data_IF_171857709284
#
_entry.id   IF_171857709284
#
_cell.length_a   1.000
_cell.length_b   1.000
_cell.length_c   1.000
_cell.angle_alpha   90.00
_cell.angle_beta   90.00
_cell.angle_gamma   90.00
#
_symmetry.space_group_name_H-M   'P 1'
#
loop_
_entity.id
_entity.type
_entity.pdbx_description
1 polymer ?
#
# COMPACT_ATOMS: atom_id res chain seq x y z
N UNK A 1 12.63 -0.51 -11.02
CA UNK A 1 11.90 0.04 -9.57
C UNK A 1 11.90 -1.09 -8.75
N UNK A 2 12.32 -0.37 -7.31
CA UNK A 2 12.88 -1.33 -6.26
C UNK A 2 11.34 -1.77 -5.49
N UNK A 3 11.20 -3.12 -5.57
CA UNK A 3 9.65 -3.48 -4.43
C UNK A 3 9.42 -2.47 -3.36
N UNK A 4 7.76 -2.75 -3.28
CA UNK A 4 7.28 -2.07 -1.72
C UNK A 4 7.66 -3.16 -0.96
N UNK A 5 8.42 -2.33 0.16
CA UNK A 5 9.03 -3.45 1.04
C UNK A 5 8.33 -4.70 2.20
N UNK A 6 7.22 -4.79 1.50
CA UNK A 6 6.45 -4.96 3.19
C UNK A 6 5.44 -6.25 2.57
N UNK A 7 5.75 -6.99 1.88
CA UNK A 7 5.06 -8.21 1.49
C UNK A 7 5.68 -9.79 1.76
N UNK A 8 5.80 -10.26 2.90
CA UNK A 8 5.79 -11.53 2.76
C UNK A 8 4.17 -12.28 2.58
N UNK A 9 4.49 -13.29 1.51
CA UNK A 9 3.42 -14.10 1.30
C UNK A 9 4.01 -15.59 0.89
N UNK A 10 3.62 -16.27 1.90
CA UNK A 10 4.25 -17.70 1.35
C UNK A 10 3.89 -18.01 0.66
N UNK A 11 4.92 -19.15 -0.38
CA UNK A 11 4.19 -19.73 -1.79
C UNK A 11 2.72 -20.76 -1.14
N UNK A 12 2.30 -20.91 -1.86
CA UNK A 12 1.00 -21.52 -2.03
C UNK A 12 1.77 -22.81 -3.10
N UNK A 13 1.90 -24.41 -2.44
CA UNK A 13 2.19 -25.07 -3.42
C UNK A 13 1.26 -25.53 -3.97
N UNK A 14 0.98 -24.90 -5.35
CA UNK A 14 -0.07 -25.94 -6.66
C UNK A 14 0.92 -26.93 -7.46
N UNK A 15 0.29 -27.89 -7.16
CA UNK A 15 0.99 -29.23 -7.86
C UNK A 15 1.13 -29.01 -9.21
N UNK A 16 2.71 -28.70 -9.86
CA UNK A 16 2.52 -28.80 -11.61
C UNK A 16 2.05 -30.09 -12.60
N UNK A 17 1.34 -29.57 -13.40
CA UNK A 17 1.01 -30.55 -14.25
C UNK A 17 1.35 -30.05 -15.76
N UNK A 18 2.18 -30.42 -16.17
CA UNK A 18 2.89 -29.45 -17.83
C UNK A 18 1.75 -29.91 -18.93
N UNK A 19 1.25 -28.97 -19.67
CA UNK A 19 1.11 -29.28 -20.76
C UNK A 19 1.36 -27.68 -21.94
N UNK A 20 1.92 -28.26 -22.72
CA UNK A 20 2.38 -26.59 -23.75
C UNK A 20 1.60 -26.52 -25.01
N UNK A 21 1.21 -25.67 -25.03
CA UNK A 21 0.55 -25.19 -27.07
C UNK A 21 1.14 -24.14 -27.44
N UNK A 22 0.99 -23.56 -28.73
CA UNK A 22 2.23 -23.25 -29.27
C UNK A 22 1.89 -21.51 -29.97
N UNK A 23 3.16 -21.17 -30.33
CA UNK A 23 3.17 -19.84 -30.72
C UNK A 23 2.02 -19.37 -32.23
N UNK A 24 1.93 -18.01 -31.86
CA UNK A 24 1.21 -17.26 -32.91
C UNK A 24 1.64 -15.97 -32.84
N UNK A 25 2.42 -15.83 -33.98
CA UNK A 25 3.17 -14.38 -34.42
C UNK A 25 2.45 -13.40 -35.02
N UNK A 26 2.61 -12.49 -34.87
CA UNK A 26 0.94 -11.21 -36.07
C UNK A 26 2.32 -10.13 -36.04
N UNK A 27 2.74 -9.92 -37.07
CA UNK A 27 3.20 -8.35 -37.70
C UNK A 27 2.78 -7.72 -37.53
N UNK A 28 3.58 -6.19 -37.60
CA UNK A 28 3.66 -5.03 -37.43
C UNK A 28 3.24 -4.18 -39.23
N UNK A 29 2.45 -2.99 -39.26
CA UNK A 29 2.07 -1.91 -40.36
C UNK A 29 2.55 -1.27 -40.24
N UNK A 30 3.88 -0.03 -40.65
CA UNK A 30 4.15 1.02 -41.08
C UNK A 30 3.24 2.26 -40.79
N UNK A 31 3.85 3.33 -40.39
CA UNK A 31 3.54 4.76 -41.49
C UNK A 31 2.42 5.41 -40.44
N UNK A 32 2.92 7.19 -40.54
CA UNK A 32 4.09 7.70 -41.37
C UNK A 32 3.72 9.16 -40.62
N UNK A 33 4.60 10.35 -40.77
CA UNK A 33 4.94 11.19 -40.26
C UNK A 33 4.14 12.60 -40.91
N UNK A 34 3.49 13.65 -40.37
CA UNK A 34 3.40 15.10 -40.98
C UNK A 34 3.48 15.95 -39.39
N UNK A 35 3.93 16.45 -39.21
CA UNK A 35 4.71 18.08 -39.46
C UNK A 35 3.37 19.17 -39.10
N UNK A 36 2.75 19.56 -38.33
CA UNK A 36 2.50 21.24 -38.17
C UNK A 36 3.98 22.45 -37.19
N UNK A 37 4.05 23.39 -37.58
CA UNK A 37 4.90 24.29 -37.28
C UNK A 37 4.08 25.17 -36.29
N UNK A 38 4.95 25.66 -34.96
CA UNK A 38 4.23 26.37 -33.91
C UNK A 38 3.15 28.07 -34.39
N UNK A 39 2.52 28.37 -33.60
CA UNK A 39 1.82 29.75 -33.99
C UNK A 39 3.18 30.69 -33.48
N UNK A 40 3.27 31.75 -34.05
CA UNK A 40 4.30 33.12 -33.10
C UNK A 40 3.18 33.65 -32.42
N UNK A 41 4.20 34.15 -31.06
CA UNK A 41 3.45 34.87 -29.89
C UNK A 41 2.75 36.13 -30.16
N UNK A 42 1.90 36.86 -29.93
CA UNK A 42 2.01 37.96 -29.42
C UNK A 42 2.39 38.54 -28.18
N UNK A 43 3.40 39.60 -28.40
CA UNK A 43 4.02 40.96 -27.81
C UNK A 43 3.40 41.39 -26.73
N UNK A 44 3.39 41.30 -25.62
CA UNK A 44 3.05 42.37 -24.26
C UNK A 44 3.88 42.22 -23.45
N UNK A 45 4.44 42.71 -23.45
CA UNK A 45 5.11 44.05 -22.30
C UNK A 45 4.84 44.18 -20.86
N UNK A 46 4.51 43.12 -20.13
CA UNK A 46 4.48 42.92 -18.90
C UNK A 46 5.87 43.67 -17.72
N UNK A 47 5.87 44.54 -17.02
CA UNK A 47 6.88 44.24 -15.97
C UNK A 47 6.80 43.36 -14.86
N UNK A 48 8.18 42.80 -14.26
CA UNK A 48 8.88 41.83 -13.73
C UNK A 48 8.02 41.32 -12.87
N UNK A 49 7.52 39.78 -12.42
CA UNK A 49 7.68 38.75 -11.39
C UNK A 49 7.26 39.11 -10.34
N UNK A 50 5.05 38.63 -10.15
CA UNK A 50 5.14 37.44 -8.45
C UNK A 50 4.42 36.96 -9.19
N UNK A 51 3.60 36.70 -10.72
CA UNK A 51 2.74 35.49 -10.88
C UNK A 51 3.01 34.35 -11.43
N UNK A 52 4.12 33.54 -11.28
CA UNK A 52 4.91 32.48 -11.53
C UNK A 52 4.23 31.42 -10.55
N UNK A 53 4.67 31.99 -9.26
CA UNK A 53 4.72 31.20 -8.71
C UNK A 53 3.36 30.91 -7.62
N UNK A 54 2.48 31.75 -7.80
CA UNK A 54 0.72 31.48 -8.04
C UNK A 54 -0.06 30.33 -8.37
N UNK A 55 0.37 30.86 -10.13
CA UNK A 55 0.65 29.46 -10.99
C UNK A 55 0.03 28.25 -10.78
N UNK A 56 1.50 28.00 -10.44
CA UNK A 56 2.21 26.93 -10.08
C UNK A 56 1.67 26.10 -8.69
N UNK A 57 1.17 26.98 -8.17
CA UNK A 57 0.78 26.18 -7.05
C UNK A 57 -0.66 26.37 -6.81
N UNK A 58 -1.73 26.95 -8.00
CA UNK A 58 -2.77 26.31 -7.90
C UNK A 58 -3.18 25.34 -9.31
N UNK A 59 -2.10 25.63 -10.37
CA UNK A 59 -2.26 24.32 -11.19
C UNK A 59 -2.02 23.13 -10.59
N UNK A 60 -1.40 22.81 -9.23
CA UNK A 60 -0.73 21.28 -8.93
C UNK A 60 -1.40 21.04 -7.58
N UNK A 61 -1.79 21.53 -7.15
CA UNK A 61 -2.61 21.56 -5.47
C UNK A 61 -4.17 21.90 -5.69
N UNK A 62 -4.77 22.02 -6.71
CA UNK A 62 -6.10 22.48 -6.69
C UNK A 62 -7.05 20.84 -6.67
N UNK A 63 -6.92 20.10 -5.57
CA UNK A 63 -7.72 19.06 -5.59
C UNK A 63 -9.08 19.70 -4.39
N UNK A 64 -10.41 19.53 -5.02
CA UNK A 64 -11.39 20.17 -4.05
C UNK A 64 -11.43 20.16 -2.89
N UNK A 65 -11.63 21.13 -2.21
CA UNK A 65 -12.07 21.30 -0.90
C UNK A 65 -11.17 22.13 0.11
N UNK A 66 -9.98 22.13 -0.13
CA UNK A 66 -8.78 23.08 0.44
C UNK A 66 -8.80 24.47 0.70
N UNK A 67 -8.87 24.98 1.56
CA UNK A 67 -9.08 26.56 2.55
C UNK A 67 -7.57 26.88 2.65
N UNK A 68 -6.66 27.61 2.92
CA UNK A 68 -5.72 27.93 2.96
C UNK A 68 -5.67 29.87 3.66
N UNK A 69 -5.19 29.88 4.44
CA UNK A 69 -4.93 31.00 5.06
C UNK A 69 -3.16 31.73 5.25
N UNK A 70 -3.48 32.92 4.54
CA UNK A 70 -1.64 33.28 4.86
C UNK A 70 -1.87 34.75 5.59
N UNK A 71 -0.93 34.84 6.56
CA UNK A 71 -0.25 36.08 7.22
C UNK A 71 1.27 36.36 6.44
N UNK A 72 1.42 37.73 6.09
CA UNK A 72 2.45 38.26 5.41
C UNK A 72 3.24 38.46 6.12
N UNK A 73 4.77 38.41 6.76
CA UNK A 73 5.30 39.20 7.18
C UNK A 73 7.01 39.11 6.13
N UNK A 74 7.40 40.31 6.33
CA UNK A 74 8.25 41.08 4.96
C UNK A 74 9.25 40.02 4.33
N UNK A 75 9.33 39.97 3.31
CA UNK A 75 10.25 39.93 1.68
C UNK A 75 11.57 39.00 2.21
N UNK A 76 11.61 37.90 1.26
CA UNK A 76 12.70 36.78 0.45
C UNK A 76 12.00 35.85 0.00
N UNK A 77 11.91 35.61 -1.27
CA UNK A 77 11.86 34.46 -1.54
C UNK A 77 13.03 33.17 -1.75
N UNK A 78 12.53 31.77 -1.19
CA UNK A 78 13.32 30.61 -1.71
C UNK A 78 12.31 29.45 -1.82
N UNK A 79 12.15 28.72 -2.68
CA UNK A 79 11.38 27.25 -2.66
C UNK A 79 11.83 26.44 -2.55
N UNK A 80 11.76 25.48 -1.39
CA UNK A 80 12.35 24.15 -1.37
C UNK A 80 11.06 23.53 -0.88
N UNK A 81 10.56 22.57 -1.56
CA UNK A 81 9.94 21.68 -1.44
C UNK A 81 10.10 20.37 -0.56
N UNK A 82 9.75 20.17 -0.02
CA UNK A 82 9.81 18.55 0.72
C UNK A 82 8.22 18.20 1.58
N UNK A 83 8.45 17.08 0.50
CA UNK A 83 7.18 15.76 0.85
C UNK A 83 8.03 14.77 1.63
N UNK A 84 8.29 14.60 2.77
CA UNK A 84 8.18 13.21 3.36
C UNK A 84 8.80 13.92 4.78
N UNK A 85 7.96 12.73 5.62
CA UNK A 85 8.03 12.89 6.93
C UNK A 85 8.99 13.27 7.91
N UNK A 86 9.26 14.08 8.38
CA UNK A 86 10.05 13.78 10.10
C UNK A 86 11.76 13.68 9.94
N UNK A 87 12.34 14.93 9.46
CA UNK A 87 13.39 15.39 9.53
C UNK A 87 13.92 16.92 9.75
N UNK A 88 14.15 16.70 11.00
CA UNK A 88 14.45 18.58 11.37
C UNK A 88 16.45 18.50 11.47
N UNK A 89 16.30 19.35 10.08
CA UNK A 89 17.32 19.96 9.50
C UNK A 89 17.29 21.42 9.87
N UNK A 90 18.33 21.63 10.94
CA UNK A 90 18.76 23.09 11.47
C UNK A 90 19.51 23.74 10.15
N UNK A 91 19.03 25.30 9.46
CA UNK A 91 19.47 25.97 8.89
C UNK A 91 19.29 27.13 9.39
N UNK A 92 20.09 27.76 9.43
CA UNK A 92 19.82 29.33 10.23
C UNK A 92 19.22 30.82 9.66
N UNK A 93 17.41 30.05 8.86
CA UNK A 93 17.17 31.01 8.64
C UNK A 93 15.57 30.52 8.29
N UNK A 94 15.17 32.39 8.88
CA UNK A 94 13.34 31.78 9.23
C UNK A 94 12.75 31.20 7.63
N UNK A 95 12.63 30.43 8.21
CA UNK A 95 11.53 29.15 6.90
C UNK A 95 9.99 29.74 7.79
N UNK A 96 9.21 30.29 6.58
CA UNK A 96 7.48 29.81 6.96
C UNK A 96 7.62 28.65 7.49
N UNK A 97 6.97 28.08 8.71
CA UNK A 97 6.22 27.25 9.35
C UNK A 97 4.93 27.01 8.45
N UNK A 98 4.90 26.22 7.51
CA UNK A 98 3.47 25.36 6.91
C UNK A 98 3.20 24.63 8.00
N UNK A 99 1.98 24.98 9.04
CA UNK A 99 1.42 23.65 9.67
C UNK A 99 0.49 23.27 8.55
N UNK A 100 0.69 22.04 8.00
CA UNK A 100 -0.32 21.58 7.15
C UNK A 100 -1.12 20.71 8.08
N UNK A 101 -2.28 21.67 8.65
CA UNK A 101 -3.13 20.67 9.29
C UNK A 101 -3.75 19.19 8.72
N UNK A 102 -3.63 17.82 9.21
CA UNK A 102 -3.88 16.73 8.36
C UNK A 102 -5.85 16.93 8.83
N UNK A 103 -6.55 17.60 8.08
CA UNK A 103 -7.79 17.42 8.73
C UNK A 103 -8.12 15.87 8.88
N UNK A 104 -8.82 15.84 9.78
CA UNK A 104 -9.40 15.42 11.21
C UNK A 104 -10.19 14.14 10.41
N UNK A 105 -9.10 12.95 9.39
CA UNK A 105 -10.51 11.96 9.00
C UNK A 105 -11.56 11.47 9.78
N UNK A 106 -12.88 12.04 9.66
CA UNK A 106 -13.94 11.79 10.69
C UNK A 106 -13.91 10.15 9.57
N UNK A 107 -13.51 8.81 10.94
CA UNK A 107 -13.90 7.29 10.30
C UNK A 107 -15.39 7.04 10.43
N UNK A 108 -16.05 8.07 11.03
CA UNK A 108 -17.35 7.38 10.59
C UNK A 108 -17.94 6.83 9.49
N UNK A 109 -17.73 7.40 8.19
CA UNK A 109 -17.15 6.50 6.74
C UNK A 109 -16.57 5.71 6.48
N UNK A 110 -15.79 4.60 7.66
CA UNK A 110 -15.10 3.87 7.23
C UNK A 110 -16.07 2.60 7.41
N UNK A 111 -15.71 1.66 7.03
CA UNK A 111 -16.32 0.46 6.96
C UNK A 111 -15.32 -0.86 6.48
N UNK A 112 -15.00 -1.48 7.64
CA UNK A 112 -14.16 -2.58 7.70
C UNK A 112 -14.80 -3.82 7.73
N UNK A 113 -15.04 -4.91 6.59
CA UNK A 113 -15.56 -5.64 5.92
C UNK A 113 -14.72 -6.88 5.11
N UNK A 114 -15.27 -7.78 5.53
CA UNK A 114 -14.54 -8.87 4.28
C UNK A 114 -14.60 -8.98 3.00
N UNK A 115 -13.57 -9.42 2.31
CA UNK A 115 -13.46 -8.96 0.97
C UNK A 115 -14.52 -10.09 0.11
N UNK A 116 -15.19 -9.03 -0.89
CA UNK A 116 -15.99 -9.70 -1.90
C UNK A 116 -15.55 -10.22 -3.48
N UNK A 117 -15.66 -10.86 -4.08
CA UNK A 117 -15.38 -11.32 -5.36
C UNK A 117 -15.25 -9.85 -6.31
N UNK A 118 -16.14 -9.19 -6.05
CA UNK A 118 -16.68 -7.78 -6.98
C UNK A 118 -14.95 -6.81 -6.60
N UNK A 119 -14.57 -7.39 -5.24
CA UNK A 119 -13.51 -6.02 -4.60
C UNK A 119 -12.22 -6.34 -5.07
N UNK A 120 -12.19 -7.81 -5.96
CA UNK A 120 -10.81 -8.32 -6.06
C UNK A 120 -10.05 -7.12 -6.78
N UNK A 121 -10.41 -6.74 -8.12
CA UNK A 121 -9.66 -5.52 -9.21
C UNK A 121 -9.18 -4.55 -8.56
N UNK A 122 -10.07 -3.82 -7.37
CA UNK A 122 -9.65 -2.68 -6.46
C UNK A 122 -9.25 -2.71 -5.26
N UNK A 123 -8.39 -4.11 -5.38
CA UNK A 123 -7.19 -4.49 -4.59
C UNK A 123 -5.73 -4.45 -5.28
N UNK A 124 -5.63 -4.38 -6.24
CA UNK A 124 -4.97 -3.47 -7.76
C UNK A 124 -4.14 -2.41 -7.13
N UNK A 125 -4.59 -1.35 -6.64
CA UNK A 125 -4.12 -0.05 -6.79
C UNK A 125 -3.75 0.32 -7.51
N UNK A 126 -5.24 1.25 -8.64
CA UNK A 126 -5.09 1.74 -9.73
C UNK A 126 -3.69 0.82 -10.65
N UNK A 127 -3.31 0.01 -10.55
CA UNK A 127 -2.91 -1.05 -11.40
C UNK A 127 -1.18 -1.12 -10.30
N UNK A 128 -1.18 -0.29 -9.37
CA UNK A 128 0.60 -0.77 -8.55
C UNK A 128 0.25 -2.25 -8.07
N UNK A 129 -0.46 -2.91 -7.86
CA UNK A 129 -0.63 -4.41 -7.15
C UNK A 129 -1.07 -5.52 -8.22
N UNK A 130 -1.66 -4.47 -9.46
CA UNK A 130 -1.50 -5.68 -10.76
C UNK A 130 -0.88 -7.25 -10.83
N UNK A 131 0.55 -6.92 -10.49
CA UNK A 131 1.22 -8.06 -10.77
C UNK A 131 0.91 -9.30 -9.41
N UNK A 132 -0.09 -8.88 -8.26
CA UNK A 132 -0.61 -10.08 -7.49
C UNK A 132 -2.27 -10.40 -7.50
N UNK A 133 -2.51 -9.94 -8.76
CA UNK A 133 -4.03 -10.30 -9.41
C UNK A 133 -4.19 -11.92 -8.99
N UNK A 134 -3.58 -12.59 -9.13
CA UNK A 134 -3.52 -13.98 -8.81
C UNK A 134 -3.40 -14.79 -7.52
N UNK A 135 -2.65 -14.12 -7.03
CA UNK A 135 -2.65 -14.10 -5.68
C UNK A 135 -3.52 -14.04 -5.12
N UNK A 136 -4.30 -12.40 -5.30
CA UNK A 136 -5.58 -12.10 -4.38
C UNK A 136 -7.20 -13.13 -4.91
N UNK A 137 -6.67 -13.53 -6.16
CA UNK A 137 -7.56 -14.42 -6.64
C UNK A 137 -7.41 -15.92 -5.65
N UNK A 138 -6.83 -16.18 -5.85
CA UNK A 138 -6.13 -17.63 -4.88
C UNK A 138 -6.48 -17.36 -3.26
N UNK A 139 -5.89 -16.21 -3.02
CA UNK A 139 -6.86 -16.01 -1.51
C UNK A 139 -7.81 -15.83 -1.14
N UNK A 140 -8.64 -15.12 -2.45
CA UNK A 140 -10.00 -15.38 -1.74
C UNK A 140 -10.74 -16.55 -2.29
N UNK A 141 -10.07 -17.68 -3.29
CA UNK A 141 -10.66 -19.09 -3.36
C UNK A 141 -10.47 -19.36 -1.96
N UNK A 142 -9.30 -19.43 -0.95
CA UNK A 142 -9.10 -19.84 -0.02
C UNK A 142 -10.25 -19.58 1.17
N UNK A 143 -10.22 -18.56 1.17
CA UNK A 143 -11.41 -17.88 1.95
C UNK A 143 -13.13 -18.41 1.65
N UNK A 144 -13.36 -18.49 0.35
CA UNK A 144 -14.61 -19.83 0.10
C UNK A 144 -14.81 -20.87 0.72
N UNK A 145 -13.21 -21.58 0.84
CA UNK A 145 -12.39 -22.93 2.10
C UNK A 145 -12.59 -22.88 3.23
N UNK A 146 -13.00 -21.47 3.79
CA UNK A 146 -12.31 -21.40 4.93
C UNK A 146 -10.85 -21.44 5.23
N UNK A 147 -10.17 -21.71 4.59
CA UNK A 147 -8.55 -21.60 4.82
C UNK A 147 -7.73 -20.60 5.00
N UNK A 148 -8.71 -19.31 4.66
CA UNK A 148 -8.27 -17.65 4.94
C UNK A 148 -9.49 -17.08 5.51
N UNK A 149 -8.88 -15.43 5.56
CA UNK A 149 -10.09 -15.03 5.58
C UNK A 149 -9.38 -13.46 5.46
N UNK A 150 -10.10 -12.40 4.50
CA UNK A 150 -9.78 -11.63 3.94
C UNK A 150 -10.98 -10.54 4.37
N UNK A 151 -9.86 -9.07 5.06
CA UNK A 151 -10.80 -7.86 5.09
C UNK A 151 -10.40 -6.63 4.02
N UNK A 152 -10.95 -6.09 3.84
CA UNK A 152 -10.76 -4.57 3.45
C UNK A 152 -11.76 -3.46 4.28
N UNK A 153 -10.76 -2.66 4.48
CA UNK A 153 -11.36 -0.94 4.81
C UNK A 153 -11.73 -0.20 3.36
N UNK A 154 -12.81 0.53 3.31
CA UNK A 154 -13.63 0.78 2.24
C UNK A 154 -13.92 2.11 3.29
N UNK A 155 -13.55 3.20 2.27
CA UNK A 155 -13.69 4.47 2.98
C UNK A 155 -14.87 5.31 1.59
N UNK A 156 -15.82 6.00 2.20
CA UNK A 156 -16.95 6.42 1.53
C UNK A 156 -16.09 7.72 0.36
N UNK A 157 -16.14 7.82 -1.03
CA UNK A 157 -15.79 8.69 -2.41
C UNK A 157 -13.94 8.20 -2.23
N UNK A 158 -13.30 7.40 -1.76
CA UNK A 158 -12.23 7.18 -2.21
C UNK A 158 -11.69 5.04 -2.20
N UNK A 159 -12.88 4.55 -2.17
CA UNK A 159 -13.04 3.13 -2.39
C UNK A 159 -11.89 2.39 -1.04
N UNK A 160 -11.31 1.52 -1.79
CA UNK A 160 -10.70 0.21 -0.82
C UNK A 160 -9.12 1.12 -0.39
N UNK A 161 -9.27 1.20 0.86
CA UNK A 161 -7.56 2.16 1.32
C UNK A 161 -7.17 1.33 2.19
N UNK A 162 -7.18 -0.04 3.03
CA UNK A 162 -6.81 -0.52 2.96
C UNK A 162 -7.38 -2.69 3.43
N UNK A 163 -6.07 -3.40 3.35
CA UNK A 163 -6.60 -4.68 3.51
C UNK A 163 -5.74 -5.49 4.49
N UNK A 164 -5.96 -6.30 4.93
CA UNK A 164 -5.22 -7.40 5.57
C UNK A 164 -5.93 -8.83 5.57
N UNK A 165 -5.01 -9.70 4.99
CA UNK A 165 -5.31 -11.16 4.83
C UNK A 165 -4.98 -12.15 5.67
N UNK A 166 -5.34 -13.31 6.39
CA UNK A 166 -5.25 -13.71 7.11
C UNK A 166 -5.24 -15.52 6.61
N UNK A 167 -3.96 -16.11 6.49
CA UNK A 167 -4.21 -17.70 6.24
C UNK A 167 -4.57 -18.60 7.62
N UNK A 168 -5.67 -18.99 8.00
CA UNK A 168 -5.79 -20.34 9.07
C UNK A 168 -5.36 -21.46 8.88
N UNK A 169 -4.78 -22.28 7.69
CA UNK A 169 -4.16 -23.49 7.36
C UNK A 169 -3.26 -22.67 6.68
N UNK A 170 -2.15 -23.33 6.53
CA UNK A 170 -0.89 -23.61 6.16
C UNK A 170 -0.02 -24.48 5.79
N UNK A 171 1.04 -24.90 4.69
CA UNK A 171 1.93 -25.73 4.99
C UNK A 171 3.01 -25.79 5.64
N UNK A 172 3.00 -24.55 6.46
CA UNK A 172 4.09 -24.31 7.37
C UNK A 172 3.44 -24.14 8.20
N UNK A 173 3.44 -24.91 9.56
CA UNK A 173 2.32 -25.12 10.80
C UNK A 173 3.02 -24.14 11.70
N UNK A 174 4.33 -23.65 11.86
CA UNK A 174 4.52 -22.66 12.71
C UNK A 174 4.18 -20.87 12.20
N UNK A 175 3.49 -21.03 11.15
CA UNK A 175 2.84 -19.62 11.00
C UNK A 175 1.31 -20.03 11.19
N UNK A 176 0.52 -20.95 10.48
CA UNK A 176 -0.69 -21.24 10.40
C UNK A 176 -1.08 -22.99 10.36
N UNK A 177 -1.67 -23.57 11.67
CA UNK A 177 -1.60 -24.99 11.21
C UNK A 177 -2.89 -24.93 11.77
N UNK A 178 -4.12 -24.34 11.18
CA UNK A 178 -5.57 -24.36 11.20
C UNK A 178 -5.88 -24.97 13.08
N UNK A 179 -5.46 -25.07 14.05
CA UNK A 179 -5.63 -24.89 15.18
C UNK A 179 -6.04 -23.88 15.87
N UNK A 180 -4.51 -23.64 16.44
CA UNK A 180 -4.42 -22.32 16.88
C UNK A 180 -3.67 -21.12 16.75
N UNK A 181 -2.90 -21.72 15.23
CA UNK A 181 -2.35 -19.99 14.60
C UNK A 181 -2.50 -19.84 13.58
N UNK A 182 -2.72 -18.44 13.35
CA UNK A 182 -3.01 -18.01 12.48
C UNK A 182 -1.79 -17.23 11.85
N UNK A 183 -1.94 -16.75 9.97
CA UNK A 183 -1.01 -15.93 9.49
C UNK A 183 -1.31 -14.65 8.95
N UNK A 184 -1.50 -13.55 9.64
CA UNK A 184 -1.20 -12.36 9.08
C UNK A 184 -0.33 -12.14 7.44
N UNK A 185 -0.87 -11.51 6.57
CA UNK A 185 0.00 -11.17 5.18
C UNK A 185 -0.94 -10.15 4.89
N UNK A 186 -0.01 -9.56 3.52
CA UNK A 186 -1.23 -8.74 2.80
C UNK A 186 -1.74 -7.86 3.27
N UNK A 187 -1.24 -6.88 4.46
CA UNK A 187 -1.54 -6.35 5.56
C UNK A 187 -0.54 -4.40 4.93
N UNK A 188 -1.57 -3.79 4.36
CA UNK A 188 -1.48 -2.41 3.67
C UNK A 188 -2.73 -1.75 3.57
N UNK A 189 -1.92 -0.31 3.93
CA UNK A 189 -2.85 0.74 3.92
C UNK A 189 -2.40 1.82 2.75
N UNK A 190 -3.23 2.58 2.62
CA UNK A 190 -2.83 3.40 1.06
C UNK A 190 -2.03 4.65 1.98
N UNK A 191 -1.10 4.93 1.16
CA UNK A 191 -0.10 6.07 2.06
C UNK A 191 -0.97 7.47 2.37
N UNK A 192 -1.98 8.11 1.92
CA UNK A 192 -2.29 9.20 2.22
C UNK A 192 -3.51 8.49 3.74
N UNK A 193 -3.93 7.53 3.97
CA UNK A 193 -4.54 7.21 5.21
C UNK A 193 -3.82 6.71 6.44
N UNK A 194 -2.27 6.63 5.98
CA UNK A 194 -1.53 6.44 7.12
C UNK A 194 -1.38 6.70 8.11
N UNK A 195 -0.50 6.36 9.51
CA UNK A 195 -0.65 7.40 10.79
C UNK A 195 -1.82 7.93 11.40
N UNK A 196 -2.88 7.25 10.84
CA UNK A 196 -3.93 7.88 11.67
C UNK A 196 -5.21 7.11 11.69
N UNK A 197 -4.54 5.74 12.75
CA UNK A 197 -5.38 5.11 13.53
C UNK A 197 -6.00 3.86 13.04
N UNK A 198 -5.89 4.02 11.08
CA UNK A 198 -6.38 2.68 10.03
C UNK A 198 -5.88 1.50 10.67
N UNK A 199 -4.91 1.15 10.57
CA UNK A 199 -3.92 -0.06 10.47
C UNK A 199 -3.99 -0.52 11.87
N UNK A 200 -4.47 0.11 13.19
CA UNK A 200 -4.42 -0.19 14.38
C UNK A 200 -5.91 -0.98 14.48
N UNK A 201 -6.63 -0.29 13.44
CA UNK A 201 -8.26 -0.68 13.91
C UNK A 201 -8.34 -1.84 13.00
N UNK A 202 -7.73 -2.14 11.72
CA UNK A 202 -7.63 -3.14 10.57
C UNK A 202 -7.32 -4.45 11.73
N UNK A 203 -6.01 -4.15 12.42
CA UNK A 203 -5.33 -5.22 13.27
C UNK A 203 -6.61 -5.41 14.49
N UNK A 204 -6.94 -4.91 15.07
CA UNK A 204 -7.80 -5.03 15.96
C UNK A 204 -8.79 -5.83 15.68
N UNK A 205 -9.51 -5.28 14.55
CA UNK A 205 -10.54 -6.42 13.75
C UNK A 205 -10.27 -7.40 13.24
N UNK A 206 -8.97 -7.95 13.02
CA UNK A 206 -8.56 -9.48 12.66
C UNK A 206 -8.57 -9.85 14.32
N UNK A 207 -7.68 -9.31 14.85
CA UNK A 207 -7.50 -9.91 16.45
C UNK A 207 -8.82 -10.47 17.10
N UNK A 208 -10.00 -9.72 17.10
CA UNK A 208 -11.50 -10.13 17.65
C UNK A 208 -11.94 -11.32 16.79
N UNK A 209 -11.93 -10.58 15.27
CA UNK A 209 -12.26 -12.32 15.24
C UNK A 209 -11.43 -13.59 15.36
N UNK A 210 -10.33 -13.23 15.02
CA UNK A 210 -9.23 -14.33 15.57
C UNK A 210 -9.81 -15.53 17.09
N UNK A 211 -9.91 -14.24 17.96
CA UNK A 211 -10.31 -14.70 19.19
C UNK A 211 -11.76 -15.51 19.04
N UNK A 212 -12.50 -15.04 18.33
CA UNK A 212 -14.39 -15.81 18.13
C UNK A 212 -13.72 -17.03 17.40
N UNK A 213 -12.93 -17.21 16.54
CA UNK A 213 -12.32 -18.66 16.31
C UNK A 213 -12.18 -19.64 16.79
N UNK A 214 -11.29 -18.90 18.44
CA UNK A 214 -10.57 -19.71 19.16
C UNK A 214 -8.75 -19.96 18.57
N UNK A 215 -8.82 -19.13 17.80
CA UNK A 215 -7.39 -18.81 17.72
C UNK A 215 -6.31 -18.41 19.15
N UNK A 216 -5.33 -18.58 18.98
CA UNK A 216 -4.36 -18.50 20.08
C UNK A 216 -3.46 -17.43 19.97
N UNK A 217 -2.94 -17.77 19.05
CA UNK A 217 -1.83 -17.00 18.61
C UNK A 217 -2.02 -16.54 16.76
N UNK A 218 -1.49 -15.04 16.65
CA UNK A 218 -1.30 -14.37 15.39
C UNK A 218 -0.18 -14.23 15.29
N UNK A 219 0.59 -14.77 13.88
CA UNK A 219 1.96 -14.67 13.68
C UNK A 219 1.55 -14.05 12.09
N UNK A 220 3.21 -13.57 12.02
CA UNK A 220 3.49 -12.63 10.65
C UNK A 220 5.05 -12.73 10.35
N UNK A 221 5.34 -12.28 9.55
CA UNK A 221 6.40 -12.05 9.14
C UNK A 221 6.89 -10.37 8.52
N UNK A 222 7.68 -9.99 9.00
CA UNK A 222 7.90 -8.64 8.62
C UNK A 222 9.85 -8.36 7.58
N UNK A 223 9.89 -7.69 6.66
CA UNK A 223 11.40 -7.87 6.52
C UNK A 223 11.97 -6.86 7.56
N UNK A 224 13.13 -7.61 7.18
CA UNK A 224 14.60 -6.51 8.05
C UNK A 224 14.31 -4.99 8.23
N UNK A 225 13.91 -5.03 6.60
CA UNK A 225 14.16 -3.14 6.44
C UNK A 225 12.91 -2.30 6.91
N UNK A 226 12.09 -3.31 7.11
CA UNK A 226 11.04 -2.32 7.62
C UNK A 226 10.93 -2.60 8.87
N UNK A 227 11.53 -1.19 9.67
CA UNK A 227 11.54 -0.43 11.06
C UNK A 227 9.86 0.03 11.13
N UNK A 228 9.22 0.77 10.26
CA UNK A 228 8.10 1.47 10.49
C UNK A 228 7.25 0.21 11.05
N UNK A 229 7.04 -0.93 10.24
CA UNK A 229 6.03 -1.86 10.45
C UNK A 229 6.76 -2.51 11.67
N UNK A 230 7.95 -2.79 11.68
CA UNK A 230 8.43 -3.67 12.98
C UNK A 230 7.81 -3.04 14.42
N UNK A 231 8.22 -1.56 14.52
CA UNK A 231 7.60 -0.94 15.29
C UNK A 231 6.31 -0.87 15.55
N UNK A 232 5.73 -0.62 14.08
CA UNK A 232 4.04 -0.75 14.99
C UNK A 232 3.49 -1.97 15.47
N UNK A 233 4.30 -3.22 15.32
CA UNK A 233 3.64 -4.70 15.51
C UNK A 233 4.33 -5.07 16.85
N UNK A 234 5.41 -4.18 16.99
CA UNK A 234 6.06 -4.59 18.48
C UNK A 234 5.16 -3.79 19.47
N UNK A 235 4.35 -2.44 19.31
CA UNK A 235 3.88 -1.49 20.10
C UNK A 235 2.19 -1.58 19.74
N UNK A 236 1.62 -2.96 19.17
CA UNK A 236 0.75 -3.87 19.37
C UNK A 236 1.11 -5.24 19.92
N UNK A 237 1.77 -5.39 20.78
CA UNK A 237 2.14 -6.79 21.31
C UNK A 237 2.67 -7.96 20.75
N UNK A 238 3.33 -7.51 19.38
CA UNK A 238 3.94 -8.79 18.81
C UNK A 238 5.38 -8.65 19.09
N UNK A 239 6.40 -10.10 19.33
CA UNK A 239 8.00 -10.48 19.76
C UNK A 239 8.42 -11.06 19.01
N UNK A 240 9.45 -10.83 18.04
CA UNK A 240 10.10 -11.54 17.49
C UNK A 240 10.25 -13.41 18.01
N UNK A 241 10.29 -14.00 17.40
CA UNK A 241 10.19 -15.64 17.56
C UNK A 241 11.14 -16.15 16.93
N UNK A 242 11.79 -15.69 15.57
CA UNK A 242 12.67 -16.41 14.67
C UNK A 242 12.86 -15.75 13.58
N UNK A 243 14.16 -15.60 12.82
CA UNK A 243 14.70 -14.90 11.74
C UNK A 243 14.15 -15.68 10.72
N UNK A 244 13.60 -15.36 9.48
CA UNK A 244 13.20 -15.88 8.81
C UNK A 244 13.92 -15.42 7.33
N UNK A 245 14.05 -16.52 6.55
CA UNK A 245 14.70 -16.50 5.39
C UNK A 245 14.39 -15.50 4.04
N UNK A 246 13.01 -15.32 4.33
CA UNK A 246 12.07 -14.32 3.43
C UNK A 246 12.50 -14.59 1.78
N UNK A 247 12.19 -16.38 1.37
CA UNK A 247 12.40 -16.68 0.29
C UNK A 247 10.88 -17.02 0.11
N UNK A 248 10.17 -16.78 -0.86
CA UNK A 248 9.47 -17.00 -1.58
C UNK A 248 9.13 -16.59 -3.33
N UNK A 249 8.17 -17.24 -3.85
CA UNK A 249 7.52 -17.20 -5.13
C UNK A 249 6.17 -17.07 -5.16
N UNK A 250 5.71 -16.53 -6.51
CA UNK A 250 4.50 -16.40 -6.58
C UNK A 250 4.30 -16.19 -8.61
N UNK A 251 3.12 -16.69 -9.10
CA UNK A 251 2.81 -16.38 -9.97
C UNK A 251 2.30 -14.86 -10.63
N UNK A 252 2.69 -13.96 -11.20
CA UNK A 252 2.31 -12.51 -11.40
C UNK A 252 0.84 -12.55 -12.47
N UNK A 253 0.47 -11.79 -12.74
CA UNK A 253 -0.91 -11.83 -13.86
C UNK A 253 -0.48 -11.81 -15.22
N UNK A 254 1.08 -11.95 -15.44
CA UNK A 254 1.07 -12.84 -17.08
C UNK A 254 1.56 -13.68 -16.94
N UNK A 255 0.97 -14.35 -15.68
CA UNK A 255 1.60 -16.31 -15.54
C UNK A 255 3.30 -16.47 -15.36
N UNK A 256 3.86 -15.74 -15.52
CA UNK A 256 5.09 -15.79 -15.01
C UNK A 256 5.93 -15.62 -13.24
N UNK A 257 6.77 -16.77 -13.27
CA UNK A 257 7.21 -17.13 -11.71
C UNK A 257 7.77 -15.67 -11.30
N UNK A 258 7.74 -15.04 -10.13
CA UNK A 258 8.48 -14.33 -9.48
C UNK A 258 8.79 -14.87 -8.32
N UNK A 259 10.42 -14.71 -8.35
CA UNK A 259 10.80 -15.21 -6.48
C UNK A 259 10.70 -13.75 -6.10
N UNK A 260 10.87 -13.74 -5.13
CA UNK A 260 11.30 -12.83 -4.24
C UNK A 260 12.19 -12.89 -2.47
N UNK A 261 12.97 -12.72 -2.46
CA UNK A 261 14.61 -12.64 -1.07
C UNK A 261 14.05 -11.63 -0.69
N UNK A 262 13.13 -11.11 0.74
CA UNK A 262 13.05 -10.67 1.49
C UNK A 262 13.54 -10.84 2.86
N UNK A 263 14.82 -11.49 3.57
CA UNK A 263 14.65 -11.43 4.81
C UNK A 263 14.54 -10.79 5.91
N UNK A 264 13.25 -11.68 6.66
CA UNK A 264 12.08 -10.95 7.50
C UNK A 264 12.37 -11.60 9.18
N UNK A 265 12.01 -10.92 10.12
CA UNK A 265 11.54 -11.06 11.01
C UNK A 265 9.74 -12.02 11.12
N UNK A 266 10.16 -13.24 11.78
CA UNK A 266 8.98 -13.62 12.06
C UNK A 266 8.99 -13.51 13.62
N UNK A 267 7.33 -12.86 13.83
CA UNK A 267 6.89 -12.73 14.91
C UNK A 267 5.61 -13.03 15.12
N UNK A 268 5.02 -12.93 16.22
CA UNK A 268 3.89 -13.24 16.93
C UNK A 268 3.53 -12.90 18.12
N UNK A 269 1.55 -12.63 18.29
CA UNK A 269 1.14 -12.56 19.50
C UNK A 269 0.17 -13.03 20.01
N UNK A 270 0.22 -13.32 21.27
CA UNK A 270 -0.93 -14.23 21.72
C UNK A 270 -2.08 -13.37 21.99
N UNK A 271 -3.16 -13.76 21.84
CA UNK A 271 -4.36 -13.48 21.79
C UNK A 271 -5.09 -12.97 23.17
N UNK A 272 -4.84 -14.15 23.83
CA UNK A 272 -5.27 -14.03 25.53
C UNK A 272 -4.27 -13.76 26.88
#
# INVERSE_FOLDING_TARGET
MPSPPWLYIPPILSARTKHSAPSWNLTQPNGDSSSLSPPEKPSVTWASHPVHCIKKFLEHCVLPGWTGWFTQKKKSWHCLINCSNNKLWRSNHPVAEITIHNPQISWSDLLIRHVRAEDLPALEWDGEYTHFRRLYSEAFRRAQMGLSVLWVAEFTGHGIIGQVFVQLKCDRPELCNGVDRAYLYAFRVKEEFRSQGLGARLLATVEDDLRHRGFHFLTLNVARVNERALSFYQRHGFHIVAPEPGRWSYLDHEGRVVEVHEPAWRMEKRLY
#
